data_IF_158689557437
#
_entry.id   IF_158689557437
#
_cell.length_a   1.000
_cell.length_b   1.000
_cell.length_c   1.000
_cell.angle_alpha   90.00
_cell.angle_beta   90.00
_cell.angle_gamma   90.00
#
_symmetry.space_group_name_H-M   'P 1'
#
loop_
_entity.id
_entity.type
_entity.pdbx_description
1 polymer ?
#
# COMPACT_ATOMS: atom_id res chain seq x y z
N UNK A 1 -8.90 19.68 4.28
CA UNK A 1 -7.16 19.41 4.45
C UNK A 1 -6.79 18.20 3.96
N UNK A 2 -7.75 17.19 4.66
CA UNK A 2 -7.11 15.28 4.00
C UNK A 2 -7.58 15.11 2.94
N UNK A 3 -8.17 15.49 1.89
CA UNK A 3 -8.37 14.98 0.63
C UNK A 3 -7.30 15.45 -0.27
N UNK A 4 -6.57 16.22 -0.37
CA UNK A 4 -5.29 16.66 -0.51
C UNK A 4 -4.10 15.93 -0.59
N UNK A 5 -4.38 15.73 1.01
CA UNK A 5 -2.84 14.71 1.43
C UNK A 5 -2.81 13.43 0.87
N UNK A 6 -4.59 12.97 0.59
CA UNK A 6 -4.31 11.81 0.35
C UNK A 6 -3.98 11.50 -1.14
N UNK A 7 -4.53 12.30 -2.08
CA UNK A 7 -4.30 12.85 -3.70
C UNK A 7 -2.61 12.51 -3.44
N UNK A 8 -1.98 13.15 -2.77
CA UNK A 8 -0.45 13.82 -2.89
C UNK A 8 0.02 12.73 -2.69
N UNK A 9 -0.10 11.92 -1.82
CA UNK A 9 0.55 10.61 -1.35
C UNK A 9 -0.08 9.31 -2.14
N UNK A 10 -1.39 9.38 -3.00
CA UNK A 10 -1.35 8.28 -3.69
C UNK A 10 -0.80 8.99 -5.10
N UNK A 11 -0.12 9.81 -5.29
CA UNK A 11 0.18 10.22 -6.44
C UNK A 11 2.05 10.06 -6.55
N UNK A 12 2.32 10.06 -5.10
CA UNK A 12 3.83 9.84 -4.63
C UNK A 12 4.03 7.88 -4.79
N UNK A 13 2.91 7.21 -4.32
CA UNK A 13 2.82 5.70 -4.09
C UNK A 13 2.79 5.45 -5.83
N UNK A 14 2.13 6.16 -6.41
CA UNK A 14 2.23 5.84 -7.87
C UNK A 14 3.54 5.81 -8.54
N UNK A 15 3.81 6.76 -8.49
CA UNK A 15 5.49 7.16 -9.12
C UNK A 15 6.67 6.21 -8.11
N UNK A 16 6.48 6.24 -7.26
CA UNK A 16 7.56 4.82 -6.58
C UNK A 16 7.35 3.23 -6.92
N UNK A 17 6.14 2.83 -7.40
CA UNK A 17 5.50 1.53 -7.84
C UNK A 17 6.08 1.39 -9.23
N UNK A 18 5.58 2.65 -10.27
CA UNK A 18 5.81 2.87 -11.62
C UNK A 18 7.84 2.87 -11.64
N UNK A 19 8.38 2.95 -10.66
CA UNK A 19 10.07 3.09 -10.75
C UNK A 19 10.42 1.75 -10.45
N UNK A 20 9.92 1.36 -9.66
CA UNK A 20 9.49 -0.54 -9.27
C UNK A 20 9.54 -1.25 -10.33
N UNK A 21 8.56 -0.99 -11.16
CA UNK A 21 8.42 -1.69 -12.46
C UNK A 21 9.34 -1.37 -13.36
N UNK A 22 10.01 -0.51 -13.63
CA UNK A 22 10.97 -0.11 -14.48
C UNK A 22 12.11 -0.99 -14.38
N UNK A 23 12.54 -0.66 -12.93
CA UNK A 23 13.86 -1.55 -12.70
C UNK A 23 13.42 -3.04 -12.72
N UNK A 24 12.49 -3.63 -12.64
CA UNK A 24 12.12 -4.46 -12.73
C UNK A 24 11.71 -5.71 -11.04
N UNK A 25 11.59 -4.66 -10.08
CA UNK A 25 11.25 -5.15 -8.68
C UNK A 25 10.53 -5.78 -8.18
N UNK A 26 9.13 -4.55 -9.11
CA UNK A 26 7.68 -5.29 -9.24
C UNK A 26 7.56 -5.67 -10.50
N UNK A 27 6.23 -6.88 -10.35
CA UNK A 27 5.61 -7.18 -11.47
C UNK A 27 4.71 -6.36 -11.92
N UNK A 28 5.04 -5.78 -13.70
CA UNK A 28 4.14 -5.04 -14.10
C UNK A 28 2.55 -5.47 -14.40
N UNK A 29 2.19 -6.67 -13.81
CA UNK A 29 0.71 -6.99 -14.47
C UNK A 29 -0.07 -6.37 -13.62
N UNK A 30 -0.36 -5.16 -12.42
CA UNK A 30 -1.18 -4.66 -12.49
C UNK A 30 -0.55 -3.11 -12.27
N UNK A 31 -1.64 -2.31 -12.57
CA UNK A 31 -1.08 -1.20 -12.73
C UNK A 31 -0.83 -0.39 -11.30
N UNK A 32 0.44 0.85 -11.72
CA UNK A 32 0.53 1.16 -10.36
C UNK A 32 -0.69 2.28 -9.87
N UNK A 33 -1.26 2.28 -10.38
CA UNK A 33 -2.72 3.05 -9.64
C UNK A 33 -3.62 1.80 -8.62
N UNK A 34 -3.71 1.02 -9.48
CA UNK A 34 -4.24 -0.45 -8.74
C UNK A 34 -3.42 -0.79 -7.20
N UNK A 35 -2.05 -0.88 -7.62
CA UNK A 35 -1.24 -1.29 -6.37
C UNK A 35 -1.34 -0.36 -5.27
N UNK A 36 -1.30 1.10 -5.87
CA UNK A 36 -1.42 1.93 -4.79
C UNK A 36 -2.74 2.17 -4.27
N UNK A 37 -3.90 2.10 -4.90
CA UNK A 37 -4.95 1.53 -3.83
C UNK A 37 -5.51 0.57 -3.02
N UNK A 38 -4.53 -0.43 -3.85
CA UNK A 38 -4.02 -2.01 -2.62
C UNK A 38 -3.36 -1.40 -1.35
N UNK A 39 -2.88 -0.90 -1.14
CA UNK A 39 -2.10 -0.39 0.09
C UNK A 39 -2.43 0.45 0.81
N UNK A 40 -2.77 1.51 0.44
CA UNK A 40 -3.66 2.34 1.01
C UNK A 40 -4.99 1.58 1.37
N UNK A 41 -5.87 1.11 0.89
CA UNK A 41 -7.17 0.31 1.66
C UNK A 41 -6.29 -0.07 2.51
N UNK A 42 -5.66 -1.37 2.52
CA UNK A 42 -4.86 -2.39 3.40
C UNK A 42 -4.67 -1.35 4.58
N UNK A 43 -3.75 -0.59 4.50
CA UNK A 43 -3.10 0.47 5.34
C UNK A 43 -4.35 0.77 6.42
N UNK A 44 -5.61 1.26 5.61
CA UNK A 44 -6.45 2.41 6.32
C UNK A 44 -7.31 0.83 7.25
N UNK A 45 -7.46 -0.15 6.47
CA UNK A 45 -8.03 -1.19 6.97
C UNK A 45 -7.54 -1.63 7.99
N UNK A 46 -6.06 -2.04 8.09
CA UNK A 46 -5.47 -2.24 8.67
C UNK A 46 -5.69 -1.54 10.23
N UNK A 47 -5.63 -0.24 10.36
CA UNK A 47 -6.13 1.17 11.43
C UNK A 47 -7.17 0.49 12.16
N UNK A 48 -9.15 0.30 11.17
CA UNK A 48 -9.34 0.06 11.80
C UNK A 48 -9.68 -0.59 12.51
N UNK A 49 -8.77 -2.08 12.18
CA UNK A 49 -9.51 -3.56 11.79
C UNK A 49 -8.13 -3.57 13.74
N UNK A 50 -7.12 -2.28 13.90
CA UNK A 50 -6.37 -2.32 15.04
C UNK A 50 -6.82 -2.01 16.26
N UNK A 51 -7.76 -0.96 15.79
CA UNK A 51 -7.95 -0.12 16.65
C UNK A 51 -9.46 -0.96 17.43
N UNK A 52 -10.44 -1.81 16.25
CA UNK A 52 -11.41 -2.65 16.90
C UNK A 52 -11.09 -4.05 18.05
N UNK A 53 -9.82 -4.40 17.43
CA UNK A 53 -9.32 -5.30 18.22
C UNK A 53 -7.97 -5.29 19.29
N UNK A 54 -7.74 -4.07 19.75
CA UNK A 54 -6.90 -4.10 20.59
C UNK A 54 -5.73 -4.80 19.68
N UNK A 55 -5.15 -4.57 18.90
CA UNK A 55 -4.29 -5.29 18.21
C UNK A 55 -2.94 -4.57 17.55
N UNK A 56 -1.88 -3.52 18.37
CA UNK A 56 -1.21 -2.91 17.53
C UNK A 56 -0.44 -3.49 16.69
N UNK A 57 0.05 -5.25 16.64
CA UNK A 57 0.65 -5.35 15.52
C UNK A 57 -0.10 -6.00 14.27
N UNK A 58 -1.24 -5.86 13.79
CA UNK A 58 -1.86 -5.62 12.77
C UNK A 58 -1.44 -5.33 11.65
N UNK A 59 -0.57 -3.92 11.66
CA UNK A 59 0.18 -3.17 10.67
C UNK A 59 1.26 -3.96 9.84
N UNK A 60 1.97 -4.61 11.40
CA UNK A 60 3.07 -5.30 11.00
C UNK A 60 2.91 -6.43 9.94
N UNK A 61 1.43 -7.11 10.37
CA UNK A 61 1.18 -7.84 9.36
C UNK A 61 0.69 -7.69 8.45
N UNK A 62 -0.01 -6.85 7.89
CA UNK A 62 -0.47 -6.50 6.67
C UNK A 62 0.87 -6.04 5.76
N UNK A 63 1.72 -5.29 6.31
CA UNK A 63 2.77 -4.94 5.40
C UNK A 63 3.35 -6.02 4.87
N UNK A 64 4.16 -7.45 5.77
CA UNK A 64 4.54 -8.83 5.75
C UNK A 64 3.84 -9.06 4.63
N UNK A 65 1.98 -9.41 4.52
CA UNK A 65 1.52 -9.92 3.73
C UNK A 65 1.66 -9.15 2.74
N UNK A 66 1.45 -7.94 2.10
CA UNK A 66 1.83 -6.80 0.87
C UNK A 66 3.34 -7.51 0.39
N UNK A 67 4.22 -7.73 1.33
CA UNK A 67 5.77 -7.84 0.41
C UNK A 67 5.82 -9.11 0.02
N UNK A 68 5.04 -10.43 0.68
CA UNK A 68 4.69 -11.85 -0.33
C UNK A 68 4.06 -11.38 -1.16
N UNK A 69 3.19 -10.95 -0.83
CA UNK A 69 1.96 -10.70 -2.81
C UNK A 69 2.71 -10.11 -3.23
N UNK A 70 3.56 -9.46 -3.31
CA UNK A 70 4.44 -8.29 -4.52
C UNK A 70 5.77 -9.79 -4.85
N UNK A 71 5.89 -10.62 -4.13
CA UNK A 71 7.07 -11.52 -4.27
C UNK A 71 8.48 -10.76 -4.46
N UNK A 72 8.18 -10.16 -3.19
CA UNK A 72 9.42 -8.89 -3.01
C UNK A 72 10.21 -9.42 -1.66
#
# INVERSE_FOLDING_TARGET
MSDQNFAHLYGLLCDVIREAQKTGDISPRLTPETLAKLFISSIQGGYVLARIGDDDNIHQEIAGSLYELLDL
#
